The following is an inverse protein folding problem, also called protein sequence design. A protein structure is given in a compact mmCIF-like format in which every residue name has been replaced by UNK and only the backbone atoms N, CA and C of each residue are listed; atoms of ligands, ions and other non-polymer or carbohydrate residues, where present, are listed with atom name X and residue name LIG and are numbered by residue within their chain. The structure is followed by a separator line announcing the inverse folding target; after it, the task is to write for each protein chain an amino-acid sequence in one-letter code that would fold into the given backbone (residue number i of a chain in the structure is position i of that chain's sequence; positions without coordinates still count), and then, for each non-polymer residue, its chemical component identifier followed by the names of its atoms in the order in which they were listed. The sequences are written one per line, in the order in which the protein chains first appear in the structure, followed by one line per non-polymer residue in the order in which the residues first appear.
data_IF_352830573167
#
_entry.id   IF_352830573167
#
_cell.length_a   1.000
_cell.length_b   1.000
_cell.length_c   1.000
_cell.angle_alpha   90.00
_cell.angle_beta   90.00
_cell.angle_gamma   90.00
#
_symmetry.space_group_name_H-M   'P 1'
#
loop_
_entity.id
_entity.type
_entity.pdbx_description
1 polymer ?
#
# COMPACT_ATOMS: atom_id res chain seq x y z
N UNK A 1 -3.06 -4.47 9.74
CA UNK A 1 -2.15 -3.70 9.88
C UNK A 1 -2.57 -2.03 9.58
N UNK A 2 -3.11 -1.04 9.60
CA UNK A 2 -2.92 -0.30 8.56
C UNK A 2 -2.53 1.20 8.95
N UNK A 3 -1.51 1.26 10.00
CA UNK A 3 -0.47 2.12 10.27
C UNK A 3 0.60 1.42 9.84
N UNK A 4 1.60 2.62 8.98
CA UNK A 4 3.12 2.30 8.80
C UNK A 4 3.96 3.06 9.56
N UNK A 5 4.28 1.81 10.11
CA UNK A 5 5.93 2.64 10.63
C UNK A 5 6.95 2.99 10.02
N UNK A 6 7.52 2.41 9.50
CA UNK A 6 8.91 2.15 8.36
C UNK A 6 8.48 0.98 7.10
N UNK A 7 9.77 1.82 6.04
CA UNK A 7 9.61 1.48 4.75
C UNK A 7 11.10 1.24 4.67
N UNK A 8 11.47 0.28 4.20
CA UNK A 8 12.56 -0.04 3.58
C UNK A 8 12.48 -0.57 2.24
N UNK A 9 13.76 0.12 1.18
CA UNK A 9 14.04 -0.61 -0.05
C UNK A 9 14.71 -1.26 -0.30
N UNK A 10 14.30 -2.44 -0.89
CA UNK A 10 15.29 -3.71 -1.07
C UNK A 10 15.87 -3.39 -2.22
N UNK A 11 16.85 -2.73 -3.05
CA UNK A 11 17.11 -2.84 -4.21
C UNK A 11 17.65 -4.24 -5.06
N UNK A 12 16.92 -4.05 -5.94
CA UNK A 12 17.33 -6.00 -6.61
C UNK A 12 18.12 -5.63 -7.85
N UNK A 13 17.79 -6.61 -9.11
CA UNK A 13 19.12 -6.89 -9.98
C UNK A 13 18.85 -5.30 -11.00
N UNK A 14 17.39 -4.81 -10.83
CA UNK A 14 16.74 -4.19 -11.83
C UNK A 14 16.61 -2.83 -10.55
N UNK A 15 17.61 -1.68 -10.90
CA UNK A 15 17.45 -1.02 -9.84
C UNK A 15 15.65 -0.23 -10.34
N UNK A 16 14.77 -0.30 -11.25
CA UNK A 16 13.99 0.29 -11.30
C UNK A 16 12.83 -0.70 -10.79
N UNK A 17 12.57 -1.80 -9.93
CA UNK A 17 12.24 -3.01 -9.77
C UNK A 17 12.71 -2.80 -7.93
N UNK A 18 13.01 -2.28 -7.07
CA UNK A 18 13.06 -2.87 -5.85
C UNK A 18 12.05 -3.37 -5.26
N UNK A 19 11.98 -3.97 -4.06
CA UNK A 19 11.02 -4.52 -3.60
C UNK A 19 10.81 -3.65 -2.05
N UNK A 20 9.70 -3.37 -1.90
CA UNK A 20 9.18 -2.48 -0.82
C UNK A 20 8.86 -3.04 0.07
N UNK A 21 9.54 -3.44 1.50
CA UNK A 21 9.20 -3.73 2.65
C UNK A 21 8.30 -2.35 3.80
N UNK A 22 7.64 -2.68 4.32
CA UNK A 22 7.04 -1.97 5.28
C UNK A 22 6.66 -2.83 6.32
N UNK A 23 7.17 -2.43 7.42
CA UNK A 23 6.41 -2.79 8.69
C UNK A 23 5.24 -1.93 9.29
N UNK A 24 3.90 -2.71 9.43
CA UNK A 24 2.54 -1.87 9.92
C UNK A 24 2.31 -2.73 11.26
N UNK A 25 1.55 -1.10 12.19
CA UNK A 25 1.17 -1.57 13.29
C UNK A 25 -0.71 -1.85 12.92
N UNK A 26 -1.14 -2.08 14.41
CA UNK A 26 -2.56 -2.20 14.70
C UNK A 26 -2.67 -0.46 14.96
N UNK A 27 -4.29 0.14 14.70
CA UNK A 27 -4.70 0.99 15.14
C UNK A 27 -5.43 0.86 16.69
N UNK A 28 -5.60 -0.24 17.25
CA UNK A 28 -6.13 -0.49 18.71
C UNK A 28 -5.06 -0.57 19.68
N UNK A 29 -5.44 0.05 20.68
CA UNK A 29 -4.27 0.43 21.42
C UNK A 29 -4.47 -0.27 23.15
N UNK A 30 -5.19 -1.48 22.78
CA UNK A 30 -5.19 -2.58 23.66
C UNK A 30 -5.32 -3.48 22.54
N UNK A 31 -5.28 -4.07 21.25
CA UNK A 31 -4.67 -5.26 20.77
C UNK A 31 -3.44 -4.93 19.93
N UNK A 32 -1.87 -4.82 20.32
CA UNK A 32 -0.58 -4.53 19.79
C UNK A 32 -0.53 -5.59 19.44
N UNK A 33 -0.54 -5.41 17.87
CA UNK A 33 0.53 -6.52 16.99
C UNK A 33 1.26 -5.61 15.64
N UNK A 34 1.71 -6.29 15.61
CA UNK A 34 2.76 -5.44 14.13
C UNK A 34 3.26 -6.85 13.01
N UNK A 35 2.83 -6.64 11.65
CA UNK A 35 2.97 -7.09 10.48
C UNK A 35 4.08 -6.52 9.40
N UNK A 36 5.17 -7.03 9.00
CA UNK A 36 5.87 -7.16 7.69
C UNK A 36 5.01 -7.50 6.86
N UNK A 37 4.81 -6.36 5.95
CA UNK A 37 4.42 -6.79 3.92
C UNK A 37 5.41 -6.69 3.56
N UNK A 38 5.57 -7.23 2.11
CA UNK A 38 6.30 -7.02 1.04
C UNK A 38 5.66 -6.41 -0.12
N UNK A 39 5.52 -6.09 -1.00
CA UNK A 39 5.26 -5.37 -2.80
C UNK A 39 6.29 -5.22 -3.42
N UNK A 40 5.74 -5.68 -4.15
CA UNK A 40 6.85 -5.53 -5.53
C UNK A 40 6.16 -3.99 -6.54
N UNK A 41 7.84 -3.76 -7.19
CA UNK A 41 7.05 -2.32 -7.79
C UNK A 41 5.85 -2.22 -9.12
N UNK A 42 5.71 -3.63 -9.31
CA UNK A 42 5.43 -4.29 -10.81
C UNK A 42 3.83 -3.98 -9.92
N UNK A 43 3.45 -4.62 -9.02
CA UNK A 43 1.91 -4.43 -8.29
C UNK A 43 1.62 -3.21 -8.51
N UNK A 44 2.42 -2.05 -7.55
CA UNK A 44 2.14 -0.74 -7.80
C UNK A 44 1.85 -0.26 -9.03
N UNK A 45 2.73 -0.64 -9.73
CA UNK A 45 2.53 0.12 -11.08
C UNK A 45 1.42 -0.43 -11.50
N UNK A 46 0.71 -1.73 -11.67
CA UNK A 46 -0.60 -2.05 -11.93
C UNK A 46 -1.69 -1.30 -11.70
N UNK A 47 -1.67 -0.74 -10.17
CA UNK A 47 -3.08 -0.15 -9.35
C UNK A 47 -2.91 1.65 -10.04
N UNK A 48 -1.70 1.79 -10.14
CA UNK A 48 -1.70 2.74 -10.57
C UNK A 48 -2.21 3.22 -12.07
N UNK A 49 -1.76 2.35 -13.15
CA UNK A 49 -2.62 1.88 -14.32
C UNK A 49 -3.48 1.16 -14.55
N UNK A 50 -4.47 1.26 -13.29
CA UNK A 50 -5.68 0.64 -13.20
C UNK A 50 -6.54 1.57 -13.43
N UNK A 51 -7.96 1.30 -12.64
CA UNK A 51 -9.13 1.81 -12.89
C UNK A 51 -9.04 3.40 -11.90
N UNK A 52 -9.57 4.21 -12.26
CA UNK A 52 -9.11 4.89 -10.96
C UNK A 52 -10.50 4.95 -9.92
N UNK A 53 -10.45 5.74 -8.85
CA UNK A 53 -11.60 6.01 -7.81
C UNK A 53 -12.13 7.18 -8.01
N UNK A 54 -13.49 7.24 -8.41
CA UNK A 54 -14.10 8.06 -8.66
C UNK A 54 -15.03 8.79 -7.73
N UNK A 55 -15.42 9.77 -7.51
CA UNK A 55 -16.93 10.05 -6.50
C UNK A 55 -17.44 11.05 -7.12
N UNK A 56 -18.67 11.25 -7.77
CA UNK A 56 -19.40 12.12 -8.30
C UNK A 56 -20.32 13.33 -7.56
N UNK A 57 -20.68 12.98 -6.19
CA UNK A 57 -20.22 13.74 -5.32
C UNK A 57 -20.19 13.33 -3.97
N UNK A 58 -20.37 14.27 -2.67
CA UNK A 58 -20.22 13.79 -1.73
C UNK A 58 -20.98 12.87 -0.93
N UNK A 59 -22.03 12.85 -1.30
CA UNK A 59 -23.08 11.68 -0.89
C UNK A 59 -22.82 10.43 -1.53
N UNK A 60 -21.98 10.21 -2.55
CA UNK A 60 -21.71 9.16 -3.87
C UNK A 60 -20.84 8.07 -3.51
N UNK A 61 -21.01 6.97 -3.37
CA UNK A 61 -19.96 5.65 -3.43
C UNK A 61 -18.68 6.00 -4.06
N UNK A 62 -17.60 5.75 -3.37
CA UNK A 62 -16.38 5.72 -4.83
C UNK A 62 -16.85 4.32 -5.59
N UNK A 63 -16.66 4.74 -6.78
CA UNK A 63 -16.67 3.40 -8.16
C UNK A 63 -15.49 3.45 -8.71
N UNK A 64 -14.93 2.89 -9.51
CA UNK A 64 -14.20 2.40 -10.24
C UNK A 64 -14.52 3.15 -12.10
N UNK A 65 -13.66 3.85 -12.21
CA UNK A 65 -13.63 4.75 -13.64
C UNK A 65 -12.47 4.31 -14.47
#
# INVERSE_FOLDING_TARGET
FPIAEDIFLLSTRDERNPLVYGVFTTTSSVFKGSAVCVYSMADIRAVFNGPYAHKESVDHRWVQY
#
